data_IF_876920132671
#
_entry.id   IF_876920132671
#
_cell.length_a   1.000
_cell.length_b   1.000
_cell.length_c   1.000
_cell.angle_alpha   90.00
_cell.angle_beta   90.00
_cell.angle_gamma   90.00
#
_symmetry.space_group_name_H-M   'P 1'
#
loop_
_entity.id
_entity.type
_entity.pdbx_description
1 polymer ?
#
# COMPACT_ATOMS: atom_id res chain seq x y z
N UNK A 1 20.25 24.45 0.72
CA UNK A 1 18.90 23.46 1.03
C UNK A 1 18.08 23.60 1.44
N UNK A 2 16.85 23.16 1.13
CA UNK A 2 15.38 23.80 2.03
C UNK A 2 14.85 22.41 2.32
N UNK A 3 14.66 22.62 3.65
CA UNK A 3 13.65 21.03 4.91
C UNK A 3 12.66 21.82 4.76
N UNK A 4 11.14 20.79 4.93
CA UNK A 4 9.92 21.00 5.52
C UNK A 4 9.61 19.70 6.12
N UNK A 5 8.87 20.53 6.93
CA UNK A 5 7.98 19.40 7.74
C UNK A 5 6.75 19.49 7.49
N UNK A 6 6.00 18.40 6.89
CA UNK A 6 4.42 18.49 6.38
C UNK A 6 3.55 17.30 7.03
N UNK A 7 2.44 17.43 6.89
CA UNK A 7 1.67 15.76 7.50
C UNK A 7 0.55 16.40 7.81
N UNK A 8 -0.78 15.07 7.90
CA UNK A 8 -2.20 15.09 7.66
C UNK A 8 -2.05 14.31 9.33
N UNK A 9 -3.28 14.96 9.92
CA UNK A 9 -3.85 14.61 11.31
C UNK A 9 -5.19 14.08 10.78
N UNK A 10 -6.04 12.45 10.49
CA UNK A 10 -7.44 12.48 10.03
C UNK A 10 -7.74 11.43 11.46
N UNK A 11 -9.12 11.61 11.76
CA UNK A 11 -9.17 10.67 12.62
C UNK A 11 -10.70 11.35 12.61
N UNK A 12 -11.79 10.11 13.08
CA UNK A 12 -12.87 10.01 13.38
C UNK A 12 -13.81 8.93 13.96
N UNK A 13 -15.07 8.87 14.22
CA UNK A 13 -16.17 7.63 14.59
C UNK A 13 -16.49 7.32 13.66
N UNK A 14 -16.20 5.86 13.57
CA UNK A 14 -16.97 4.69 12.61
C UNK A 14 -17.66 3.80 13.45
N UNK A 15 -19.01 3.54 12.42
CA UNK A 15 -20.08 2.60 13.20
C UNK A 15 -19.79 1.24 12.36
N UNK A 16 -19.82 0.44 12.38
CA UNK A 16 -19.82 -1.04 11.05
C UNK A 16 -20.72 -2.25 12.10
N UNK A 17 -21.65 -2.29 10.83
CA UNK A 17 -22.67 -3.70 10.94
C UNK A 17 -21.72 -5.05 10.81
N UNK A 18 -21.35 -6.01 11.61
CA UNK A 18 -20.41 -7.32 11.01
C UNK A 18 -21.76 -8.16 10.66
N UNK A 19 -21.66 -8.82 9.80
CA UNK A 19 -22.62 -10.03 9.95
C UNK A 19 -22.09 -11.04 9.44
N UNK A 20 -21.90 -12.25 10.54
CA UNK A 20 -21.14 -13.48 10.02
C UNK A 20 -22.00 -14.65 10.25
N UNK A 21 -21.86 -15.78 9.18
CA UNK A 21 -22.60 -17.03 8.87
C UNK A 21 -21.34 -17.62 8.81
N UNK A 22 -21.56 -19.13 10.25
CA UNK A 22 -21.14 -19.94 9.55
C UNK A 22 -21.87 -21.04 9.02
N UNK A 23 -21.41 -21.50 7.85
CA UNK A 23 -21.82 -22.94 6.42
C UNK A 23 -21.29 -23.98 6.65
N UNK A 24 -22.13 -25.05 6.83
CA UNK A 24 -21.24 -26.38 6.36
C UNK A 24 -22.08 -26.88 5.22
N UNK A 25 -20.66 -27.67 4.42
CA UNK A 25 -20.89 -28.06 3.34
C UNK A 25 -21.66 -28.97 3.17
N UNK A 26 -22.62 -29.38 1.93
CA UNK A 26 -23.83 -29.77 2.12
C UNK A 26 -23.20 -31.61 2.02
N UNK A 27 -23.92 -32.19 3.14
CA UNK A 27 -23.48 -33.39 3.53
C UNK A 27 -23.96 -34.87 2.22
N UNK A 28 -23.46 -35.66 2.05
CA UNK A 28 -23.54 -36.67 1.12
C UNK A 28 -24.45 -37.56 1.94
N UNK A 29 -25.00 -38.09 2.00
CA UNK A 29 -25.97 -39.00 2.57
C UNK A 29 -26.48 -40.46 1.54
N UNK A 30 -26.33 -41.46 1.38
CA UNK A 30 -26.84 -42.20 0.38
C UNK A 30 -26.03 -41.92 -1.51
N UNK A 31 -25.48 -41.07 -1.27
CA UNK A 31 -25.16 -40.92 -2.64
C UNK A 31 -25.33 -40.03 -3.19
N UNK A 32 -26.37 -39.06 -2.68
CA UNK A 32 -27.17 -38.20 -3.32
C UNK A 32 -26.77 -36.95 -2.12
N UNK A 33 -25.72 -36.03 -3.06
CA UNK A 33 -25.22 -34.56 -2.90
C UNK A 33 -26.43 -33.99 -1.74
N UNK A 34 -26.41 -33.18 -1.32
CA UNK A 34 -27.82 -32.34 -0.90
C UNK A 34 -27.34 -31.13 -1.50
N UNK A 35 -28.43 -30.11 -1.86
CA UNK A 35 -27.92 -28.90 -2.83
C UNK A 35 -28.13 -27.59 -2.17
N UNK A 36 -28.35 -28.16 -0.45
CA UNK A 36 -28.36 -26.56 0.26
C UNK A 36 -26.98 -26.11 1.22
N UNK A 37 -26.15 -25.68 1.27
CA UNK A 37 -25.56 -24.93 2.46
C UNK A 37 -26.28 -24.25 3.62
N UNK A 38 -26.05 -25.24 4.80
CA UNK A 38 -26.08 -24.98 5.88
C UNK A 38 -26.41 -23.78 6.26
N UNK A 39 -26.16 -22.79 7.00
CA UNK A 39 -25.98 -21.76 8.37
C UNK A 39 -26.49 -22.50 9.41
N UNK A 40 -25.85 -22.73 9.83
CA UNK A 40 -25.71 -23.06 11.21
C UNK A 40 -25.28 -22.26 12.54
N UNK A 41 -24.11 -21.05 12.02
CA UNK A 41 -25.06 -20.23 13.31
C UNK A 41 -24.30 -18.80 12.38
N UNK A 42 -25.75 -17.74 12.99
CA UNK A 42 -25.95 -16.80 12.90
C UNK A 42 -25.53 -15.23 13.78
N UNK A 43 -24.54 -14.37 13.57
CA UNK A 43 -23.85 -13.30 14.32
C UNK A 43 -23.98 -12.10 13.92
N UNK A 44 -25.19 -11.12 14.25
CA UNK A 44 -24.60 -9.28 13.95
C UNK A 44 -24.21 -8.97 15.07
N UNK A 45 -23.06 -7.86 15.05
CA UNK A 45 -22.60 -6.84 15.76
C UNK A 45 -22.22 -5.65 15.20
N UNK A 46 -22.92 -4.61 16.11
CA UNK A 46 -22.18 -3.24 15.34
C UNK A 46 -21.30 -3.12 16.02
N UNK A 47 -20.22 -2.23 15.86
CA UNK A 47 -19.34 -1.64 16.65
C UNK A 47 -19.09 -0.31 15.84
N UNK A 48 -18.84 0.84 17.15
CA UNK A 48 -18.98 2.33 16.68
C UNK A 48 -17.34 2.13 17.58
N UNK A 49 -16.58 2.69 16.73
CA UNK A 49 -15.03 2.79 17.17
C UNK A 49 -14.69 4.48 17.07
N UNK A 50 -13.84 5.30 17.58
CA UNK A 50 -12.81 5.95 17.70
C UNK A 50 -11.43 5.62 16.96
N UNK A 51 -11.22 5.72 15.57
CA UNK A 51 -10.33 5.79 14.23
C UNK A 51 -9.06 7.12 13.93
N UNK A 52 -8.33 6.11 13.54
CA UNK A 52 -7.66 7.04 12.66
C UNK A 52 -7.50 6.94 11.53
N UNK A 53 -7.95 7.79 10.62
CA UNK A 53 -8.07 7.37 9.01
C UNK A 53 -6.58 7.59 7.95
N UNK A 54 -5.14 7.50 8.38
CA UNK A 54 -4.36 7.35 8.29
C UNK A 54 -3.33 8.30 8.37
N UNK A 55 -3.20 8.78 9.36
CA UNK A 55 -2.54 10.13 9.68
C UNK A 55 -1.17 9.73 9.17
N UNK A 56 -0.09 10.91 9.19
CA UNK A 56 1.08 10.54 8.59
C UNK A 56 1.95 11.74 8.99
N UNK A 57 3.35 11.92 9.46
CA UNK A 57 3.81 13.25 9.22
C UNK A 57 4.97 12.92 8.38
N UNK A 58 5.92 13.86 7.90
CA UNK A 58 6.93 13.54 6.64
C UNK A 58 8.02 14.76 7.09
N UNK A 59 9.05 14.25 6.49
CA UNK A 59 9.82 15.29 6.14
C UNK A 59 10.29 15.52 4.36
N UNK A 60 10.71 16.46 3.77
CA UNK A 60 11.23 16.71 2.69
C UNK A 60 11.95 17.79 2.44
N UNK A 61 13.14 17.44 1.64
CA UNK A 61 14.02 18.57 1.38
C UNK A 61 14.90 18.43 -0.21
N UNK A 62 15.50 19.72 -0.62
CA UNK A 62 15.70 20.09 -2.52
C UNK A 62 16.95 21.02 -2.03
N UNK A 63 18.01 20.40 -2.51
CA UNK A 63 19.45 21.27 -2.60
C UNK A 63 19.62 21.20 -4.33
N UNK A 64 19.55 22.98 -4.98
CA UNK A 64 20.17 22.86 -6.11
C UNK A 64 21.82 22.90 -6.23
N UNK A 65 21.80 21.89 -7.29
CA UNK A 65 23.30 21.83 -7.57
C UNK A 65 23.57 22.07 -8.70
N UNK A 66 23.01 23.24 -9.27
CA UNK A 66 23.18 23.65 -10.59
C UNK A 66 22.59 23.77 -11.93
N UNK A 67 22.73 24.62 -12.48
CA UNK A 67 22.15 24.58 -14.21
C UNK A 67 20.77 23.58 -13.91
N UNK A 68 19.84 23.57 -13.45
CA UNK A 68 18.44 23.62 -13.36
C UNK A 68 18.50 22.13 -12.73
N UNK A 69 19.52 21.56 -11.86
CA UNK A 69 19.59 20.31 -11.65
C UNK A 69 19.51 20.35 -9.96
N UNK A 70 18.99 19.22 -9.24
CA UNK A 70 18.15 19.29 -8.06
C UNK A 70 18.67 17.80 -7.37
N UNK A 71 19.06 17.94 -5.89
CA UNK A 71 18.72 16.29 -4.94
C UNK A 71 17.69 16.60 -4.86
N UNK A 72 16.78 16.06 -4.64
CA UNK A 72 15.63 15.84 -3.59
C UNK A 72 15.23 14.48 -3.33
N UNK A 73 14.38 14.83 -1.66
CA UNK A 73 14.69 13.43 -0.83
C UNK A 73 13.43 13.83 0.10
N UNK A 74 12.89 12.49 0.70
CA UNK A 74 11.33 12.33 1.15
C UNK A 74 11.53 11.33 2.36
N UNK A 75 11.31 11.32 3.44
CA UNK A 75 10.91 10.68 4.49
C UNK A 75 9.31 10.50 5.48
N UNK A 76 8.47 9.99 4.81
CA UNK A 76 7.33 9.80 5.45
C UNK A 76 6.98 8.80 6.40
N UNK A 77 6.44 9.32 7.72
CA UNK A 77 5.42 8.13 8.21
C UNK A 77 3.99 7.94 9.11
N UNK A 78 3.53 7.05 9.24
CA UNK A 78 2.35 6.65 9.85
C UNK A 78 2.83 7.16 11.36
N UNK A 79 1.84 8.20 11.32
CA UNK A 79 1.80 8.28 12.88
C UNK A 79 0.22 8.15 13.36
N UNK A 80 -0.56 7.12 14.00
CA UNK A 80 -2.14 7.08 14.16
C UNK A 80 -1.92 7.62 15.57
N UNK A 81 -3.16 8.55 15.60
CA UNK A 81 -3.54 9.80 16.92
C UNK A 81 -4.52 8.91 17.49
N UNK A 82 -4.51 7.36 17.20
CA UNK A 82 -5.68 6.56 18.68
C UNK A 82 -4.75 5.99 19.22
N UNK A 83 -3.02 5.72 18.89
CA UNK A 83 -2.34 4.90 19.75
C UNK A 83 -1.57 3.74 18.70
N UNK A 84 -0.36 3.30 18.80
CA UNK A 84 -0.33 2.51 17.66
C UNK A 84 0.14 3.34 16.89
N UNK A 85 1.21 2.47 15.88
CA UNK A 85 1.92 3.49 14.51
C UNK A 85 3.07 2.28 14.27
N UNK A 86 3.76 2.61 13.04
CA UNK A 86 5.02 1.73 12.29
C UNK A 86 5.89 1.58 13.20
N UNK A 87 6.99 0.65 13.96
CA UNK A 87 7.91 0.74 14.39
C UNK A 87 8.97 1.00 13.95
N UNK A 88 9.62 1.22 12.58
CA UNK A 88 10.26 1.71 11.56
C UNK A 88 9.87 2.84 11.21
N UNK A 89 11.02 3.98 10.85
CA UNK A 89 11.09 5.20 9.91
C UNK A 89 10.43 4.92 8.47
N UNK A 90 10.06 5.52 7.50
CA UNK A 90 10.09 4.93 6.14
C UNK A 90 9.22 4.38 5.79
N UNK A 91 8.12 4.17 6.02
CA UNK A 91 7.00 3.00 6.04
C UNK A 91 5.97 3.88 4.94
N UNK A 92 6.11 5.21 4.58
CA UNK A 92 5.04 5.11 3.95
C UNK A 92 6.24 5.54 2.29
N UNK A 93 5.80 6.91 1.58
CA UNK A 93 6.36 7.10 0.20
C UNK A 93 7.82 7.84 1.44
N UNK A 94 9.08 7.00 0.38
CA UNK A 94 10.65 7.89 1.01
C UNK A 94 11.39 7.29 -0.17
N UNK A 95 12.16 8.75 -0.04
CA UNK A 95 13.42 8.23 -1.61
C UNK A 95 14.23 9.28 -1.29
N UNK A 96 15.17 9.30 -1.88
CA UNK A 96 16.53 9.93 -2.63
C UNK A 96 16.17 10.04 -4.40
N UNK A 97 16.47 10.88 -4.75
CA UNK A 97 16.43 11.28 -6.20
C UNK A 97 17.06 12.65 -6.86
N UNK A 98 16.91 12.78 -8.35
CA UNK A 98 17.44 13.69 -8.78
C UNK A 98 16.14 14.80 -9.45
N UNK A 99 16.37 15.98 -9.83
CA UNK A 99 15.23 16.60 -10.37
C UNK A 99 15.65 17.41 -11.36
N UNK A 100 15.37 17.57 -12.62
CA UNK A 100 15.72 18.59 -12.81
C UNK A 100 14.77 18.49 -14.39
N UNK A 101 15.56 19.29 -15.63
CA UNK A 101 14.27 19.39 -16.46
C UNK A 101 14.53 18.47 -18.11
N UNK A 102 15.02 17.65 -17.41
CA UNK A 102 14.48 16.01 -17.66
C UNK A 102 13.70 15.41 -17.06
N UNK A 103 12.88 15.93 -16.06
CA UNK A 103 11.75 14.91 -15.08
C UNK A 103 12.43 14.96 -13.85
N UNK A 104 11.98 13.61 -13.37
CA UNK A 104 12.41 12.87 -11.99
C UNK A 104 12.75 11.91 -11.98
N UNK A 105 13.92 11.60 -11.26
CA UNK A 105 14.31 9.80 -11.52
C UNK A 105 14.57 9.93 -9.74
N UNK A 106 13.99 8.72 -8.99
CA UNK A 106 13.99 8.30 -7.40
C UNK A 106 13.55 6.79 -7.21
N UNK A 107 14.51 6.82 -6.25
CA UNK A 107 14.95 5.53 -5.45
C UNK A 107 14.59 5.25 -4.40
N UNK A 108 13.81 4.49 -3.66
CA UNK A 108 13.56 4.03 -2.36
C UNK A 108 11.99 3.28 -2.44
N UNK A 109 11.41 3.90 -1.47
CA UNK A 109 9.81 3.17 -1.63
C UNK A 109 8.93 4.24 -2.14
N UNK A 110 8.69 3.94 -2.95
CA UNK A 110 8.35 5.02 -4.01
C UNK A 110 6.62 4.38 -4.53
N UNK A 111 5.59 5.09 -4.06
CA UNK A 111 4.45 4.80 -4.71
C UNK A 111 4.35 4.00 -6.45
N UNK A 112 3.78 3.32 -6.71
CA UNK A 112 3.28 2.92 -8.25
C UNK A 112 2.33 3.30 -8.76
N UNK A 113 1.92 3.74 -10.14
CA UNK A 113 1.14 4.09 -10.86
C UNK A 113 -0.39 3.91 -10.34
N UNK A 114 -0.66 2.51 -10.05
CA UNK A 114 -1.74 1.96 -9.35
C UNK A 114 -2.13 3.31 -8.14
N UNK A 115 -1.18 3.59 -7.53
CA UNK A 115 -1.51 4.44 -6.27
C UNK A 115 -1.75 5.41 -6.24
N UNK A 116 -0.72 6.26 -7.42
CA UNK A 116 -1.23 7.65 -8.15
C UNK A 116 -2.39 7.95 -8.45
N UNK A 117 -3.10 6.72 -9.65
CA UNK A 117 -4.33 6.87 -9.48
C UNK A 117 -5.06 6.17 -9.20
N UNK A 118 -5.07 5.72 -8.25
CA UNK A 118 -6.21 5.08 -7.27
C UNK A 118 -7.12 6.62 -6.44
N UNK A 119 -6.02 7.88 -6.00
CA UNK A 119 -7.02 9.17 -5.48
C UNK A 119 -8.00 9.79 -6.35
N UNK A 120 -7.44 9.40 -7.77
CA UNK A 120 -9.17 9.89 -8.70
C UNK A 120 -10.29 8.57 -8.15
N UNK A 121 -9.93 7.55 -8.16
CA UNK A 121 -11.23 6.59 -7.82
C UNK A 121 -11.68 6.76 -6.48
N UNK A 122 -11.09 6.50 -5.33
CA UNK A 122 -11.54 6.82 -4.11
C UNK A 122 -10.84 8.09 -3.13
N UNK A 123 -12.37 8.72 -2.86
CA UNK A 123 -11.82 10.40 -2.47
C UNK A 123 -12.01 10.31 -1.04
N UNK A 124 -12.53 9.20 -0.49
CA UNK A 124 -12.94 8.99 1.04
C UNK A 124 -12.22 8.45 2.15
N UNK A 125 -11.49 8.68 3.15
CA UNK A 125 -11.18 8.90 4.17
C UNK A 125 -11.49 7.93 5.19
N UNK A 126 -10.60 6.74 5.93
CA UNK A 126 -11.29 5.59 6.36
C UNK A 126 -10.59 5.06 7.12
N UNK A 127 -10.85 4.02 7.91
CA UNK A 127 -9.74 2.94 8.96
C UNK A 127 -10.18 1.34 8.06
N UNK A 128 -10.89 1.71 7.31
CA UNK A 128 -11.11 -0.16 5.91
C UNK A 128 -11.55 0.35 4.88
N UNK A 129 -10.66 -0.34 4.45
CA UNK A 129 -10.33 0.03 2.53
C UNK A 129 -11.84 -0.90 1.83
N UNK A 130 -12.12 -1.80 2.79
CA UNK A 130 -13.41 -2.79 2.18
C UNK A 130 -15.08 -2.05 2.04
N UNK A 131 -15.18 -2.15 3.25
CA UNK A 131 -16.19 -2.03 3.75
C UNK A 131 -17.46 -0.59 3.40
N UNK A 132 -16.37 0.36 3.43
CA UNK A 132 -16.77 1.72 2.92
C UNK A 132 -16.21 2.13 2.09
N UNK A 133 -14.79 1.52 1.10
CA UNK A 133 -14.62 2.45 0.72
C UNK A 133 -14.32 1.51 -0.64
N UNK A 134 -14.25 2.18 -1.86
CA UNK A 134 -13.67 1.26 -3.17
C UNK A 134 -12.45 0.60 -3.15
N UNK A 135 -12.03 0.17 -2.32
CA UNK A 135 -10.26 -0.21 -1.78
C UNK A 135 -10.60 -2.02 -2.73
N UNK A 136 -11.37 -2.54 -3.15
CA UNK A 136 -11.33 -3.73 -4.06
C UNK A 136 -10.41 -3.28 -5.29
N UNK A 137 -10.92 -1.39 -5.76
CA UNK A 137 -10.50 -0.80 -7.07
C UNK A 137 -9.05 -0.95 -6.77
N UNK A 138 -8.52 -0.32 -6.09
CA UNK A 138 -7.48 -0.21 -5.32
C UNK A 138 -6.54 -1.74 -4.65
N UNK A 139 -6.41 -2.44 -5.02
CA UNK A 139 -6.03 -3.78 -4.65
C UNK A 139 -4.60 -3.83 -5.06
N UNK A 140 -4.27 -3.36 -6.37
CA UNK A 140 -3.09 -3.31 -7.33
C UNK A 140 -1.67 -2.33 -6.88
N UNK A 141 -2.61 -0.80 -5.76
CA UNK A 141 -1.54 -0.11 -4.83
C UNK A 141 -0.47 -0.81 -4.46
N UNK A 142 0.79 -0.23 -4.27
CA UNK A 142 2.00 -0.80 -3.47
C UNK A 142 2.98 0.82 -3.62
N UNK A 143 3.79 0.16 -2.55
CA UNK A 143 5.07 1.14 -2.90
C UNK A 143 6.36 0.45 -2.20
N UNK A 144 6.86 -0.02 -3.35
CA UNK A 144 7.70 -0.95 -3.10
C UNK A 144 8.95 -0.41 -3.82
N UNK A 145 10.30 -0.99 -2.85
CA UNK A 145 11.76 -0.39 -2.64
C UNK A 145 12.08 -0.52 -4.40
N UNK A 146 12.13 0.50 -4.75
CA UNK A 146 12.23 0.37 -6.43
C UNK A 146 13.12 1.84 -7.04
N UNK A 147 13.22 1.87 -8.38
CA UNK A 147 13.36 3.20 -8.81
C UNK A 147 12.61 3.30 -9.79
N UNK A 148 12.16 4.87 -9.80
CA UNK A 148 11.04 5.52 -10.50
C UNK A 148 11.59 6.46 -11.30
N UNK A 149 11.07 6.83 -12.73
CA UNK A 149 11.61 7.99 -13.61
C UNK A 149 10.00 8.74 -13.81
N UNK A 150 9.93 9.75 -13.95
CA UNK A 150 8.57 10.57 -14.01
C UNK A 150 9.19 11.50 -14.93
N UNK A 151 8.34 11.52 -16.07
CA UNK A 151 8.81 12.57 -17.23
C UNK A 151 8.15 13.90 -16.88
N UNK A 152 8.54 14.73 -17.48
CA UNK A 152 8.03 16.50 -17.60
C UNK A 152 6.79 16.37 -18.36
N UNK A 153 6.02 17.02 -17.54
CA UNK A 153 4.56 17.31 -18.92
C UNK A 153 5.16 18.05 -20.35
N UNK A 154 4.55 17.79 -20.86
CA UNK A 154 4.55 17.85 -22.60
C UNK A 154 3.44 17.68 -23.24
N UNK A 155 2.61 19.26 -23.54
CA UNK A 155 1.32 19.31 -23.61
C UNK A 155 0.43 18.91 -23.48
N UNK A 156 0.48 18.49 -22.01
CA UNK A 156 -0.47 17.71 -21.80
C UNK A 156 -0.74 16.20 -21.55
N UNK A 157 0.27 15.82 -20.99
CA UNK A 157 1.19 14.67 -20.91
C UNK A 157 1.89 14.51 -20.38
N UNK A 158 2.18 13.54 -19.84
CA UNK A 158 3.42 12.81 -18.58
C UNK A 158 3.30 11.32 -18.79
N UNK A 159 4.62 10.85 -18.31
CA UNK A 159 4.75 9.31 -18.45
C UNK A 159 5.82 8.99 -17.22
N UNK A 160 5.26 7.68 -16.99
CA UNK A 160 6.13 7.10 -15.68
C UNK A 160 6.77 5.63 -16.01
N UNK A 161 7.88 5.26 -15.39
CA UNK A 161 8.24 4.24 -15.23
C UNK A 161 8.71 3.93 -13.72
N UNK A 162 8.50 2.67 -13.62
CA UNK A 162 9.20 2.16 -12.22
C UNK A 162 9.60 0.74 -12.71
N UNK A 163 10.52 0.22 -11.77
CA UNK A 163 11.43 -1.37 -11.51
C UNK A 163 12.12 -1.17 -10.66
N UNK A 164 11.12 -2.81 -10.25
CA UNK A 164 11.58 -3.39 -8.79
C UNK A 164 12.59 -4.76 -8.86
N UNK A 165 13.67 -4.51 -8.45
CA UNK A 165 15.16 -5.39 -8.75
C UNK A 165 13.93 -6.69 -8.62
N UNK A 166 14.37 -8.23 -8.67
CA UNK A 166 13.78 -9.62 -8.39
C UNK A 166 14.34 -9.30 -6.57
N UNK A 167 15.15 -9.39 -6.04
CA UNK A 167 15.68 -9.07 -4.81
C UNK A 167 14.97 -8.27 -3.56
N UNK A 168 14.20 -7.32 -4.29
CA UNK A 168 13.59 -5.87 -3.80
C UNK A 168 12.06 -6.00 -3.93
N UNK A 169 11.67 -7.40 -5.11
CA UNK A 169 10.14 -7.85 -4.94
C UNK A 169 10.27 -9.03 -3.94
N UNK A 170 9.19 -9.09 -3.73
CA UNK A 170 8.43 -9.80 -2.01
C UNK A 170 9.04 -11.37 -2.23
N UNK A 171 10.16 -11.07 -0.82
CA UNK A 171 11.23 -12.37 -1.13
C UNK A 171 10.62 -12.62 0.35
N UNK A 172 9.95 -14.26 0.15
CA UNK A 172 9.61 -15.00 1.55
C UNK A 172 10.58 -15.34 2.32
N UNK A 173 11.20 -14.27 2.98
CA UNK A 173 12.30 -14.26 3.68
C UNK A 173 11.72 -14.77 5.30
N UNK A 174 11.33 -15.59 6.14
CA UNK A 174 11.25 -15.96 7.55
C UNK A 174 12.86 -16.33 8.27
N UNK A 175 12.78 -15.40 9.17
CA UNK A 175 13.69 -15.92 9.84
C UNK A 175 13.80 -17.08 10.76
N UNK A 176 14.58 -18.23 11.02
CA UNK A 176 14.45 -19.22 12.36
C UNK A 176 14.11 -18.63 13.51
N UNK A 177 13.40 -19.54 14.14
CA UNK A 177 12.28 -19.03 15.59
C UNK A 177 11.97 -20.39 16.20
N UNK A 178 11.94 -20.33 17.21
CA UNK A 178 11.49 -21.28 17.82
C UNK A 178 9.95 -21.18 18.64
N UNK A 179 9.11 -22.32 18.76
CA UNK A 179 7.97 -22.59 18.41
C UNK A 179 7.50 -23.75 19.82
N UNK A 180 6.71 -23.58 20.95
CA UNK A 180 6.59 -24.42 21.71
C UNK A 180 5.01 -25.31 21.01
N UNK A 181 5.55 -26.75 21.14
CA UNK A 181 3.93 -27.70 21.06
C UNK A 181 3.03 -27.30 22.32
N UNK A 182 1.71 -27.76 22.47
CA UNK A 182 1.14 -28.02 23.26
C UNK A 182 1.39 -29.08 24.70
N UNK A 183 2.75 -29.55 24.46
CA UNK A 183 3.15 -30.41 25.90
C UNK A 183 4.58 -29.46 26.34
N UNK A 184 4.48 -27.97 25.55
CA UNK A 184 5.80 -26.69 26.09
C UNK A 184 7.19 -27.41 25.17
N UNK A 185 6.95 -28.38 24.12
CA UNK A 185 8.34 -28.81 23.94
C UNK A 185 8.69 -27.85 22.65
N UNK A 186 10.28 -27.35 23.30
CA UNK A 186 10.33 -26.69 21.82
C UNK A 186 10.75 -26.86 20.69
N UNK A 187 10.66 -26.43 19.83
CA UNK A 187 11.10 -26.95 17.79
C UNK A 187 11.48 -25.88 17.32
N UNK A 188 12.47 -26.20 16.76
CA UNK A 188 13.12 -25.08 16.18
C UNK A 188 12.53 -25.09 14.56
N UNK A 189 11.97 -23.57 13.90
CA UNK A 189 11.19 -23.99 13.03
C UNK A 189 12.64 -22.92 12.24
N UNK A 190 13.33 -24.02 10.81
CA UNK A 190 13.86 -23.44 10.03
C UNK A 190 13.75 -22.48 9.41
N UNK A 191 14.83 -21.15 9.23
CA UNK A 191 14.26 -20.09 8.43
C UNK A 191 13.98 -21.01 6.70
N UNK A 192 12.88 -19.85 6.47
CA UNK A 192 12.66 -20.13 5.15
C UNK A 192 13.24 -19.49 4.26
N UNK A 193 14.33 -19.24 3.39
CA UNK A 193 14.75 -18.39 2.19
C UNK A 193 13.86 -18.82 0.78
N UNK A 194 13.09 -18.29 0.75
CA UNK A 194 12.07 -18.28 -0.52
C UNK A 194 13.07 -17.60 -1.66
N UNK A 195 12.49 -18.43 -2.88
CA UNK A 195 13.32 -17.36 -4.09
C UNK A 195 12.83 -16.11 -4.48
N UNK A 196 14.21 -15.04 -4.60
CA UNK A 196 13.36 -13.86 -4.94
C UNK A 196 12.61 -14.29 -5.56
N UNK A 197 11.88 -13.09 -5.77
CA UNK A 197 10.43 -12.59 -6.50
C UNK A 197 11.45 -12.73 -8.44
N UNK A 198 9.88 -12.56 -9.20
CA UNK A 198 10.23 -11.96 -10.51
C UNK A 198 10.75 -10.27 -10.49
N UNK A 199 12.01 -9.38 -11.30
CA UNK A 199 11.77 -8.62 -11.72
C UNK A 199 10.14 -8.04 -12.12
N UNK A 200 9.46 -6.64 -11.40
CA UNK A 200 8.38 -5.80 -11.57
C UNK A 200 8.75 -4.79 -12.34
N UNK A 201 8.17 -4.31 -13.41
CA UNK A 201 8.04 -3.57 -14.06
C UNK A 201 6.82 -2.63 -13.90
N UNK A 202 6.70 -1.37 -13.62
CA UNK A 202 4.98 -0.65 -13.86
C UNK A 202 5.60 0.88 -15.13
N UNK A 203 4.68 0.75 -15.46
CA UNK A 203 4.48 1.70 -16.48
C UNK A 203 3.04 2.55 -16.29
N UNK A 204 2.98 3.97 -16.29
CA UNK A 204 1.72 4.90 -16.46
C UNK A 204 2.26 6.09 -17.61
N UNK A 205 0.82 6.24 -17.88
CA UNK A 205 0.91 7.33 -18.59
C UNK A 205 -0.65 8.49 -18.14
N UNK A 206 -0.27 10.19 -18.16
CA UNK A 206 -1.32 10.91 -17.98
C UNK A 206 -1.44 11.80 -19.07
N UNK A 207 -2.72 11.94 -18.78
CA UNK A 207 -2.99 13.41 -20.05
C UNK A 207 -4.21 14.24 -18.49
N UNK A 208 -3.79 15.42 -19.17
CA UNK A 208 -4.18 16.72 -18.29
C UNK A 208 -4.45 17.98 -19.28
N UNK A 209 -5.80 18.34 -19.63
CA UNK A 209 -5.96 19.12 -20.72
C UNK A 209 -8.06 20.21 -20.29
N UNK A 210 -7.49 21.13 -19.82
CA UNK A 210 -8.75 22.10 -20.36
C UNK A 210 -10.14 21.62 -19.40
N UNK A 211 -10.01 20.67 -18.27
CA UNK A 211 -10.45 20.08 -17.20
C UNK A 211 -11.48 18.30 -17.67
N UNK A 212 -10.56 17.77 -18.42
CA UNK A 212 -10.55 16.38 -18.82
C UNK A 212 -8.88 15.84 -18.55
N UNK A 213 -8.84 14.94 -17.62
CA UNK A 213 -8.16 14.54 -17.12
C UNK A 213 -7.91 12.88 -17.54
N UNK A 214 -6.95 11.78 -17.81
CA UNK A 214 -6.70 10.41 -17.93
C UNK A 214 -5.50 10.18 -17.30
N UNK A 215 -5.63 8.33 -16.61
CA UNK A 215 -4.54 8.12 -16.23
C UNK A 215 -4.63 6.84 -16.63
N UNK A 216 -3.08 5.77 -17.16
CA UNK A 216 -3.28 4.68 -17.74
C UNK A 216 -2.06 4.16 -16.64
N UNK A 217 -2.43 2.96 -16.12
CA UNK A 217 -1.34 2.19 -15.06
C UNK A 217 -1.60 0.80 -15.67
N UNK A 218 -0.30 0.08 -15.69
CA UNK A 218 0.27 -1.45 -16.11
C UNK A 218 1.18 -1.67 -15.13
#
# INVERSE_FOLDING_TARGET
ADVSLYGEIKAGVEGRNIQAQLTEQPQVTNGVQGNQVKVTKAKSRIRTKISDFGSFIGFKGSEDLGEGLKAVWQLEQDVSVAGGGASQWGNRESFIGLAGEFGTLRAGRVANQFDDASQAINPWDSNNDVASQLGIFKRHDDMPVSVRYDSPEFSGFSGSVQFVPAQNSKSAYKPAYYTKDTNNNLTLVPAVVGKPGSDVYYAGLNYKNGGFAGNYAF
#
